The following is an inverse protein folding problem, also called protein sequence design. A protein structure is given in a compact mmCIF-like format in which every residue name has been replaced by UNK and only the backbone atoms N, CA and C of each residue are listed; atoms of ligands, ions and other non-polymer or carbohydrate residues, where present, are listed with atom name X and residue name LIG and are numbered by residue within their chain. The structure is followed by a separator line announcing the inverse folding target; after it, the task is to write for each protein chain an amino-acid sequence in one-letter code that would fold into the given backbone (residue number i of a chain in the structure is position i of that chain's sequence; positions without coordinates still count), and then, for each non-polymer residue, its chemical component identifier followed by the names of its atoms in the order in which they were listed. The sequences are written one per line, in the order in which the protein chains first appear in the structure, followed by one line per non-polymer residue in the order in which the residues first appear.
data_IF_033151675862
#
_entry.id   IF_033151675862
#
_cell.length_a   1.000
_cell.length_b   1.000
_cell.length_c   1.000
_cell.angle_alpha   90.00
_cell.angle_beta   90.00
_cell.angle_gamma   90.00
#
_symmetry.space_group_name_H-M   'P 1'
#
loop_
_entity.id
_entity.type
_entity.pdbx_description
1 polymer ?
#
# COMPACT_ATOMS: atom_id res chain seq x y z
N UNK A 1 -1.90 2.28 -14.10
CA UNK A 1 -3.23 2.12 -13.51
C UNK A 1 -3.77 1.27 -11.96
N UNK A 2 -2.78 0.44 -11.85
CA UNK A 2 -3.03 -0.51 -10.48
C UNK A 2 -2.26 0.02 -9.25
N UNK A 3 -1.71 1.26 -9.00
CA UNK A 3 -1.60 1.81 -7.74
C UNK A 3 -2.96 2.26 -7.24
N UNK A 4 -4.18 3.03 -7.83
CA UNK A 4 -5.19 3.58 -7.52
C UNK A 4 -5.91 2.81 -6.55
N UNK A 5 -6.23 1.53 -7.01
CA UNK A 5 -6.53 0.88 -6.26
C UNK A 5 -6.42 0.03 -5.39
N UNK A 6 -5.38 -0.61 -5.35
CA UNK A 6 -4.30 -0.86 -4.04
C UNK A 6 -3.81 0.41 -2.82
N UNK A 7 -4.02 1.54 -3.02
CA UNK A 7 -4.03 2.45 -2.14
C UNK A 7 -5.35 2.79 -1.82
N UNK A 8 -6.33 2.89 -2.77
CA UNK A 8 -7.95 3.05 -2.23
C UNK A 8 -8.46 2.01 -1.17
N UNK A 9 -7.69 0.91 -1.29
CA UNK A 9 -8.33 -0.33 -0.38
C UNK A 9 -7.38 -0.27 0.60
N UNK A 10 -6.34 -0.01 0.63
CA UNK A 10 -5.20 0.00 1.83
C UNK A 10 -5.51 1.55 2.52
N UNK A 11 -5.76 2.74 2.04
CA UNK A 11 -6.44 3.89 3.17
C UNK A 11 -7.82 3.79 3.67
N UNK A 12 -8.77 2.66 2.81
CA UNK A 12 -9.74 2.73 3.51
C UNK A 12 -9.69 1.22 4.67
N UNK A 13 -8.65 0.50 4.44
CA UNK A 13 -8.34 -0.08 5.75
C UNK A 13 -7.91 0.25 6.86
N UNK A 14 -7.04 1.41 6.18
CA UNK A 14 -5.88 2.26 7.93
C UNK A 14 -6.94 3.03 8.17
N UNK A 15 -7.58 3.88 7.41
CA UNK A 15 -8.65 4.93 8.31
C UNK A 15 -9.64 4.55 9.06
N UNK A 16 -9.96 3.24 9.05
CA UNK A 16 -11.12 2.53 9.50
C UNK A 16 -10.38 1.82 10.23
N UNK A 17 -8.61 1.54 10.98
CA UNK A 17 -8.18 1.25 11.86
C UNK A 17 -7.97 2.66 13.10
N UNK A 18 -7.35 3.45 12.12
CA UNK A 18 -6.86 4.62 12.91
C UNK A 18 -7.54 5.25 13.89
N UNK A 19 -8.72 5.47 13.31
CA UNK A 19 -10.05 6.03 14.01
C UNK A 19 -10.59 5.59 15.37
N UNK A 20 -10.09 4.21 15.30
CA UNK A 20 -10.77 2.97 16.61
C UNK A 20 -10.33 3.21 17.64
N UNK A 21 -8.75 3.12 17.11
CA UNK A 21 -7.88 2.20 18.99
C UNK A 21 -8.25 3.52 19.68
N UNK A 22 -8.09 4.78 19.28
CA UNK A 22 -8.20 5.93 20.27
C UNK A 22 -9.61 5.22 21.38
N UNK A 23 -10.98 4.96 20.63
CA UNK A 23 -12.11 4.96 21.81
C UNK A 23 -12.16 3.37 22.60
N UNK A 24 -11.28 2.49 22.45
CA UNK A 24 -10.95 1.36 23.06
C UNK A 24 -10.20 2.18 24.74
N UNK A 25 -9.66 2.76 24.23
CA UNK A 25 -8.81 3.53 26.19
C UNK A 25 -9.38 4.02 26.58
N UNK A 26 -10.77 5.32 26.05
CA UNK A 26 -11.31 5.69 26.86
C UNK A 26 -12.70 5.14 27.45
N UNK A 27 -13.05 4.12 26.47
CA UNK A 27 -14.27 2.83 27.60
C UNK A 27 -13.79 2.11 28.68
N UNK A 28 -12.66 1.96 28.54
CA UNK A 28 -11.90 1.00 30.08
C UNK A 28 -12.29 1.86 31.38
N UNK A 29 -12.33 3.02 31.51
CA UNK A 29 -12.15 3.99 32.39
C UNK A 29 -13.38 4.66 33.10
N UNK A 30 -14.54 3.93 32.87
CA UNK A 30 -16.01 4.03 33.54
C UNK A 30 -17.25 2.96 33.76
N UNK A 31 -17.21 3.69 35.37
CA UNK A 31 -17.42 2.36 36.17
C UNK A 31 -19.12 1.84 35.68
N UNK A 32 -19.82 0.63 35.91
CA UNK A 32 -20.99 -0.07 36.77
C UNK A 32 -22.26 -0.42 36.02
N UNK A 33 -22.06 -0.71 35.21
CA UNK A 33 -23.34 -1.33 33.99
C UNK A 33 -22.81 -2.41 33.15
N UNK A 34 -21.78 -3.06 33.80
CA UNK A 34 -20.50 -3.71 32.55
C UNK A 34 -20.73 -4.52 31.52
N UNK A 35 -21.93 -5.29 31.22
CA UNK A 35 -22.52 -6.26 30.22
C UNK A 35 -22.84 -5.48 29.74
N UNK A 36 -23.92 -4.61 29.65
CA UNK A 36 -24.95 -3.92 28.86
C UNK A 36 -24.08 -2.68 28.17
N UNK A 37 -23.35 -1.78 28.97
CA UNK A 37 -22.71 -0.99 28.32
C UNK A 37 -21.19 -1.57 27.51
N UNK A 38 -20.80 -2.72 27.95
CA UNK A 38 -19.57 -3.60 26.64
C UNK A 38 -20.45 -3.66 25.30
N UNK A 39 -21.43 -4.26 26.01
CA UNK A 39 -22.48 -4.88 24.77
C UNK A 39 -22.88 -3.82 23.78
N UNK A 40 -23.45 -2.71 24.13
CA UNK A 40 -24.20 -1.28 23.35
C UNK A 40 -22.46 -0.48 22.71
N UNK A 41 -21.52 -0.82 23.63
CA UNK A 41 -19.83 0.19 22.87
C UNK A 41 -19.53 -1.11 21.77
N UNK A 42 -19.33 -2.22 21.81
CA UNK A 42 -19.07 -3.58 20.85
C UNK A 42 -20.22 -3.36 19.42
N UNK A 43 -21.89 -3.14 20.15
CA UNK A 43 -22.65 -3.42 18.98
C UNK A 43 -22.48 -1.80 18.02
N UNK A 44 -22.37 -0.82 18.83
CA UNK A 44 -22.71 0.41 18.61
C UNK A 44 -21.71 1.00 17.79
N UNK A 45 -20.14 1.05 18.35
CA UNK A 45 -19.28 1.39 17.94
C UNK A 45 -18.40 0.26 17.11
N UNK A 46 -18.00 -1.23 17.53
CA UNK A 46 -17.30 -1.58 16.59
C UNK A 46 -18.10 -2.06 15.83
N UNK A 47 -19.46 -2.65 15.36
CA UNK A 47 -20.46 -3.13 14.12
C UNK A 47 -20.03 -2.24 12.72
N UNK A 48 -19.72 -0.73 12.80
CA UNK A 48 -19.81 -0.29 12.06
C UNK A 48 -18.00 -0.52 11.35
N UNK A 49 -17.46 -0.77 11.92
CA UNK A 49 -15.95 -1.22 11.88
C UNK A 49 -15.68 -2.85 10.82
N UNK A 50 -16.64 -3.57 11.65
CA UNK A 50 -16.83 -4.91 10.41
C UNK A 50 -17.10 -4.80 8.94
N UNK A 51 -17.92 -3.55 8.47
CA UNK A 51 -18.42 -3.00 7.34
C UNK A 51 -16.73 -2.91 6.33
N UNK A 52 -16.29 -1.75 6.74
CA UNK A 52 -15.07 -1.57 5.76
C UNK A 52 -13.56 -2.99 5.49
N UNK A 53 -13.98 -3.89 6.57
CA UNK A 53 -13.14 -5.42 6.28
C UNK A 53 -14.11 -6.42 5.50
N UNK A 54 -15.00 -5.91 5.48
CA UNK A 54 -15.74 -7.35 4.29
C UNK A 54 -15.65 -6.51 3.19
N UNK A 55 -15.89 -5.23 2.92
CA UNK A 55 -15.57 -4.31 1.60
C UNK A 55 -14.49 -4.90 1.09
N UNK A 56 -13.58 -4.47 1.84
CA UNK A 56 -11.83 -4.90 1.69
C UNK A 56 -11.25 -6.07 1.40
N UNK A 57 -12.32 -7.38 1.36
CA UNK A 57 -11.98 -8.56 0.92
C UNK A 57 -12.58 -8.40 -0.21
N UNK A 58 -13.79 -7.89 -1.19
CA UNK A 58 -13.97 -7.85 -2.51
C UNK A 58 -12.92 -7.11 -3.36
N UNK A 59 -12.36 -5.95 -2.59
CA UNK A 59 -11.19 -5.17 -2.81
C UNK A 59 -10.04 -5.60 -3.57
N UNK A 60 -9.48 -6.56 -2.64
CA UNK A 60 -8.49 -7.57 -2.79
C UNK A 60 -8.67 -8.65 -3.89
N UNK A 61 -9.95 -9.45 -3.83
CA UNK A 61 -10.39 -10.32 -4.61
C UNK A 61 -10.34 -9.79 -6.24
N UNK A 62 -11.41 -7.99 -6.32
CA UNK A 62 -11.09 -7.31 -7.48
C UNK A 62 -9.52 -7.37 -8.14
N UNK A 63 -8.89 -6.72 -7.29
CA UNK A 63 -7.39 -6.34 -7.62
C UNK A 63 -6.27 -7.65 -7.83
N UNK A 64 -6.47 -9.00 -7.40
CA UNK A 64 -6.08 -10.00 -8.09
C UNK A 64 -6.79 -10.34 -8.65
N UNK A 65 -7.58 -10.85 -9.57
CA UNK A 65 -8.78 -10.62 -10.84
C UNK A 65 -8.06 -9.52 -11.68
N UNK A 66 -7.80 -8.14 -11.42
CA UNK A 66 -7.80 -7.45 -12.55
C UNK A 66 -6.27 -7.89 -12.71
N UNK A 67 -5.47 -8.52 -12.13
CA UNK A 67 -3.64 -9.20 -12.92
C UNK A 67 -3.98 -10.39 -13.70
N UNK A 68 -5.35 -10.76 -14.08
CA UNK A 68 -5.50 -12.10 -15.37
C UNK A 68 -5.91 -11.38 -15.98
N UNK A 69 -6.03 -11.94 -17.63
CA UNK A 69 -6.26 -11.86 -18.63
C UNK A 69 -7.56 -13.48 -18.41
N UNK A 70 -8.85 -13.41 -18.54
CA UNK A 70 -9.36 -14.71 -18.92
C UNK A 70 -10.81 -14.62 -17.92
N UNK A 71 -11.56 -15.89 -18.18
CA UNK A 71 -12.36 -16.30 -17.43
C UNK A 71 -12.42 -16.32 -15.89
N UNK A 72 -10.80 -16.70 -15.35
CA UNK A 72 -10.70 -17.26 -14.20
C UNK A 72 -10.98 -15.43 -13.52
N UNK A 73 -10.32 -14.10 -13.80
CA UNK A 73 -11.19 -13.12 -13.08
C UNK A 73 -12.44 -13.53 -12.89
N UNK A 74 -13.24 -13.66 -13.04
CA UNK A 74 -14.65 -14.14 -13.00
C UNK A 74 -14.13 -14.68 -11.48
N UNK A 75 -13.89 -15.28 -11.65
CA UNK A 75 -14.35 -16.73 -10.58
C UNK A 75 -13.32 -15.78 -9.15
N UNK A 76 -11.98 -15.14 -9.43
CA UNK A 76 -11.97 -15.02 -8.04
C UNK A 76 -12.55 -13.80 -7.50
N UNK A 77 -13.55 -12.79 -8.35
CA UNK A 77 -14.13 -11.77 -8.10
C UNK A 77 -15.54 -12.33 -7.29
N UNK A 78 -16.22 -13.39 -7.77
CA UNK A 78 -17.17 -14.09 -7.49
C UNK A 78 -16.82 -14.85 -6.07
N UNK A 79 -15.82 -15.49 -5.75
CA UNK A 79 -14.80 -16.14 -4.87
C UNK A 79 -14.68 -15.05 -3.31
N UNK A 80 -14.47 -13.66 -3.52
CA UNK A 80 -14.35 -12.91 -2.60
C UNK A 80 -15.70 -12.36 -2.19
N UNK A 81 -16.40 -12.16 -3.18
CA UNK A 81 -18.01 -11.92 -2.78
C UNK A 81 -18.91 -12.49 -1.59
N UNK A 82 -18.25 -13.92 -2.40
CA UNK A 82 -19.14 -15.05 -1.42
C UNK A 82 -18.28 -14.89 -0.37
N UNK A 83 -17.17 -14.70 -0.20
CA UNK A 83 -16.44 -15.22 1.37
C UNK A 83 -17.05 -14.00 2.35
N UNK A 84 -17.14 -12.69 1.39
CA UNK A 84 -17.73 -11.16 2.32
C UNK A 84 -18.79 -11.73 2.49
N UNK A 85 -19.91 -12.31 1.76
CA UNK A 85 -21.41 -12.61 2.43
C UNK A 85 -21.66 -13.58 3.73
N UNK A 86 -20.51 -14.58 3.50
CA UNK A 86 -20.89 -15.99 4.56
C UNK A 86 -19.85 -15.08 5.67
N UNK A 87 -18.80 -14.43 5.58
CA UNK A 87 -18.17 -13.65 6.79
C UNK A 87 -19.36 -12.36 7.30
N UNK A 88 -19.77 -11.88 6.44
CA UNK A 88 -21.01 -10.93 7.04
C UNK A 88 -21.84 -11.72 7.94
N UNK A 89 -22.72 -12.72 7.50
CA UNK A 89 -23.70 -14.13 7.91
C UNK A 89 -23.08 -14.45 8.91
N UNK A 90 -21.91 -14.76 9.04
CA UNK A 90 -21.63 -15.34 10.58
C UNK A 90 -21.50 -14.27 11.43
N UNK A 91 -20.82 -13.11 10.74
CA UNK A 91 -21.02 -12.06 12.28
C UNK A 91 -22.29 -11.97 12.33
N UNK A 92 -23.19 -11.76 12.08
CA UNK A 92 -24.80 -11.53 11.92
C UNK A 92 -25.29 -12.53 12.92
N UNK A 93 -24.68 -13.96 12.49
CA UNK A 93 -25.50 -15.18 13.26
C UNK A 93 -25.10 -14.76 14.29
N UNK A 94 -23.51 -14.94 14.60
CA UNK A 94 -23.14 -14.81 16.01
C UNK A 94 -23.34 -13.56 16.85
N UNK A 95 -23.51 -12.57 16.30
CA UNK A 95 -24.15 -11.16 16.85
C UNK A 95 -25.29 -11.49 17.19
N UNK A 96 -25.97 -11.86 17.09
CA UNK A 96 -27.50 -11.68 17.30
C UNK A 96 -27.95 -13.50 18.19
N UNK A 97 -27.55 -14.34 18.20
CA UNK A 97 -27.64 -15.35 18.45
C UNK A 97 -27.50 -16.09 19.49
N UNK A 98 -25.73 -15.38 19.31
CA UNK A 98 -24.62 -16.48 20.51
C UNK A 98 -24.61 -15.88 21.83
N UNK A 99 -25.22 -14.69 22.00
CA UNK A 99 -24.84 -13.66 23.56
C UNK A 99 -23.47 -13.21 23.30
N UNK A 100 -23.13 -13.11 24.60
CA UNK A 100 -21.71 -12.91 24.83
C UNK A 100 -20.46 -13.89 24.14
N UNK A 101 -20.40 -14.97 24.60
CA UNK A 101 -19.67 -15.83 23.95
C UNK A 101 -19.86 -15.59 22.15
N UNK A 102 -20.69 -15.70 21.55
CA UNK A 102 -20.74 -15.49 19.85
C UNK A 102 -19.94 -14.14 19.69
N UNK A 103 -20.64 -13.12 20.27
CA UNK A 103 -19.60 -12.12 19.79
C UNK A 103 -18.13 -11.93 19.93
N UNK A 104 -17.11 -12.76 21.19
CA UNK A 104 -16.18 -13.57 21.40
C UNK A 104 -15.66 -13.61 20.05
N UNK A 105 -16.22 -14.70 19.56
CA UNK A 105 -16.30 -15.66 18.73
C UNK A 105 -15.88 -14.65 17.29
N UNK A 106 -16.59 -13.94 17.28
CA UNK A 106 -17.09 -12.77 15.81
C UNK A 106 -15.85 -11.86 16.03
N UNK A 107 -15.49 -11.51 17.18
CA UNK A 107 -14.59 -10.18 16.50
C UNK A 107 -13.44 -11.20 16.90
N UNK A 108 -12.93 -12.76 17.55
CA UNK A 108 -11.66 -13.19 17.35
C UNK A 108 -11.40 -13.73 15.45
N UNK A 109 -12.54 -13.84 14.56
CA UNK A 109 -12.69 -14.06 13.55
C UNK A 109 -12.56 -12.72 12.82
N UNK A 110 -12.68 -11.75 12.87
CA UNK A 110 -12.56 -10.56 12.28
C UNK A 110 -11.09 -10.47 13.02
N UNK A 111 -10.30 -10.23 13.61
CA UNK A 111 -9.02 -10.23 14.20
C UNK A 111 -8.27 -11.13 12.93
N UNK A 112 -8.92 -12.19 12.92
CA UNK A 112 -8.03 -13.30 12.15
C UNK A 112 -8.05 -13.07 10.87
N UNK A 113 -9.20 -12.76 9.95
CA UNK A 113 -9.49 -11.70 8.55
C UNK A 113 -8.52 -10.68 8.14
N UNK A 114 -8.10 -9.73 9.18
CA UNK A 114 -7.28 -8.54 9.68
C UNK A 114 -5.99 -9.05 9.73
N UNK A 115 -5.66 -9.75 10.16
CA UNK A 115 -4.03 -10.05 10.45
C UNK A 115 -3.77 -11.03 8.78
N UNK A 116 -4.76 -11.76 8.33
CA UNK A 116 -4.62 -12.12 6.84
C UNK A 116 -4.21 -10.90 5.91
N UNK A 117 -5.52 -10.24 6.13
CA UNK A 117 -5.38 -9.19 4.75
C UNK A 117 -3.81 -8.12 5.34
N UNK A 118 -3.41 -8.23 6.20
CA UNK A 118 -2.04 -7.57 6.52
C UNK A 118 -1.26 -8.24 6.11
N UNK A 119 -1.04 -9.86 6.31
CA UNK A 119 0.01 -10.54 6.13
C UNK A 119 -0.19 -10.21 4.20
N UNK A 120 -0.98 -10.68 3.65
CA UNK A 120 -1.14 -10.28 2.05
C UNK A 120 -0.70 -9.12 1.99
N UNK A 121 -1.22 -8.14 2.36
CA UNK A 121 -0.48 -6.49 2.06
C UNK A 121 0.89 -6.30 2.18
N UNK A 122 1.97 -6.91 3.68
CA UNK A 122 3.13 -7.22 3.63
C UNK A 122 3.67 -8.17 2.34
N UNK A 123 3.15 -8.86 2.54
CA UNK A 123 3.75 -9.84 1.47
C UNK A 123 4.09 -9.54 -0.37
N UNK A 124 2.85 -8.76 -0.62
CA UNK A 124 2.83 -7.96 -1.94
C UNK A 124 3.92 -6.86 -1.68
N UNK A 125 3.93 -5.81 -0.92
CA UNK A 125 4.88 -4.97 -1.05
C UNK A 125 6.40 -5.70 -0.74
N UNK A 126 6.43 -7.20 0.31
CA UNK A 126 7.90 -7.27 -0.38
C UNK A 126 8.21 -7.82 -1.76
N UNK A 127 6.80 -8.46 -2.02
CA UNK A 127 7.42 -8.68 -4.22
C UNK A 127 7.77 -7.83 -4.67
N UNK A 128 6.84 -6.63 -4.51
CA UNK A 128 7.10 -4.93 -5.27
C UNK A 128 8.61 -4.60 -4.96
N UNK A 129 8.75 -4.42 -3.89
CA UNK A 129 10.72 -4.08 -3.48
C UNK A 129 11.37 -5.41 -4.29
N UNK A 130 11.13 -6.70 -4.21
CA UNK A 130 12.03 -7.19 -4.92
C UNK A 130 12.14 -7.37 -6.23
N UNK A 131 10.88 -6.91 -7.27
CA UNK A 131 10.79 -6.49 -8.45
C UNK A 131 11.48 -5.28 -8.70
N UNK A 132 11.54 -4.15 -7.90
CA UNK A 132 11.77 -3.22 -8.43
C UNK A 132 13.74 -2.97 -8.18
N UNK A 133 14.48 -4.01 -7.09
CA UNK A 133 15.51 -4.81 -6.92
C UNK A 133 16.26 -5.54 -7.99
N UNK A 134 15.51 -6.09 -8.74
CA UNK A 134 15.72 -7.53 -9.81
C UNK A 134 15.50 -6.24 -11.15
N UNK A 135 14.57 -5.53 -11.50
CA UNK A 135 14.72 -4.42 -12.99
C UNK A 135 15.24 -3.40 -12.85
N UNK A 136 15.49 -2.76 -11.46
CA UNK A 136 15.84 -1.60 -11.59
C UNK A 136 17.38 -1.34 -12.04
N UNK A 137 18.28 -2.19 -11.35
CA UNK A 137 19.65 -2.15 -11.56
C UNK A 137 20.35 -1.63 -13.42
N UNK A 138 19.30 -3.19 -13.54
CA UNK A 138 20.18 -2.92 -15.59
C UNK A 138 20.38 -1.24 -16.34
N UNK A 139 19.18 -0.23 -15.19
CA UNK A 139 19.54 1.10 -15.71
C UNK A 139 19.84 1.69 -15.35
N UNK A 140 20.69 1.33 -14.22
CA UNK A 140 22.25 2.40 -13.97
C UNK A 140 22.66 3.38 -15.01
N UNK A 141 23.24 1.92 -16.12
CA UNK A 141 23.79 2.80 -17.12
C UNK A 141 23.92 4.02 -17.31
N UNK A 142 21.96 4.30 -17.51
CA UNK A 142 21.47 4.82 -18.02
C UNK A 142 22.13 6.28 -17.47
N UNK A 143 22.03 6.24 -16.02
CA UNK A 143 22.21 7.06 -15.22
C UNK A 143 20.65 7.97 -14.89
N UNK A 144 19.97 7.20 -15.16
CA UNK A 144 18.16 7.19 -15.24
C UNK A 144 17.78 7.18 -13.85
N UNK A 145 18.22 5.63 -13.20
CA UNK A 145 17.93 5.42 -12.24
C UNK A 145 19.42 5.03 -11.35
N UNK A 146 19.75 5.55 -9.88
CA UNK A 146 21.12 5.16 -9.08
C UNK A 146 20.73 4.41 -7.68
N UNK A 147 21.26 3.93 -7.08
CA UNK A 147 21.07 2.95 -6.08
C UNK A 147 20.57 3.38 -4.69
N UNK A 148 20.48 4.94 -4.95
CA UNK A 148 19.96 5.93 -3.84
C UNK A 148 18.05 5.95 -4.24
N UNK A 149 17.83 5.75 -5.91
CA UNK A 149 16.74 6.22 -6.56
C UNK A 149 15.63 4.69 -6.38
N UNK A 150 16.52 3.39 -5.80
CA UNK A 150 16.43 2.19 -5.63
C UNK A 150 16.04 1.82 -4.05
N UNK A 151 16.99 2.54 -3.13
CA UNK A 151 16.77 2.29 -2.00
C UNK A 151 15.89 3.59 -1.45
N UNK A 152 15.17 4.66 -1.88
CA UNK A 152 14.31 5.48 -2.22
C UNK A 152 12.89 4.72 -1.81
N UNK A 153 13.02 4.01 -3.17
CA UNK A 153 11.49 3.36 -3.68
C UNK A 153 10.95 2.10 -2.41
N UNK A 154 12.40 1.46 -1.66
CA UNK A 154 12.19 0.12 -1.05
C UNK A 154 11.00 0.58 -0.24
N UNK A 155 10.51 1.41 0.67
CA UNK A 155 10.13 1.65 1.72
C UNK A 155 8.88 2.84 1.50
N UNK A 156 7.62 2.90 1.68
CA UNK A 156 6.70 4.08 2.01
C UNK A 156 6.95 5.55 3.05
N UNK A 157 7.82 4.85 3.62
CA UNK A 157 8.47 6.31 4.97
C UNK A 157 9.08 7.03 3.78
N UNK A 158 10.23 5.90 3.02
CA UNK A 158 11.50 6.59 2.23
C UNK A 158 10.75 7.27 1.08
N UNK A 159 9.57 6.75 0.50
CA UNK A 159 8.80 7.01 -0.96
C UNK A 159 8.17 8.64 -0.36
N UNK A 160 7.91 8.92 0.89
CA UNK A 160 7.01 10.16 1.70
C UNK A 160 8.17 10.82 1.80
N UNK A 161 8.90 10.46 1.92
CA UNK A 161 10.23 11.77 2.51
C UNK A 161 10.80 12.52 1.11
N UNK A 162 11.16 11.52 0.44
CA UNK A 162 11.55 11.78 -0.82
C UNK A 162 10.69 12.93 -1.73
N UNK A 163 9.10 12.30 -1.57
CA UNK A 163 8.28 13.92 -1.62
C UNK A 163 8.61 14.56 -0.83
N UNK A 164 8.52 14.86 0.27
CA UNK A 164 8.89 15.91 1.61
C UNK A 164 9.80 16.87 1.09
N UNK A 165 11.53 16.15 0.35
CA UNK A 165 12.73 16.39 0.75
C UNK A 165 12.14 17.48 -1.10
N UNK A 166 11.40 16.56 -2.24
CA UNK A 166 11.44 17.50 -3.25
C UNK A 166 10.28 18.65 -3.23
N UNK A 167 9.24 18.92 -2.33
CA UNK A 167 8.36 19.76 -2.04
C UNK A 167 9.31 20.87 -0.82
N UNK A 168 10.14 20.00 -0.71
CA UNK A 168 11.14 21.50 0.24
C UNK A 168 11.56 22.44 -0.94
N UNK A 169 12.77 21.77 -1.32
CA UNK A 169 13.73 22.61 -2.34
C UNK A 169 13.14 22.84 -3.53
N UNK A 170 12.01 21.72 -4.04
CA UNK A 170 11.79 22.02 -5.59
C UNK A 170 10.50 22.49 -5.53
N UNK A 171 9.26 22.61 -4.43
CA UNK A 171 7.75 23.22 -4.42
C UNK A 171 7.21 22.43 -4.90
N UNK A 172 5.71 22.74 -5.61
CA UNK A 172 4.79 22.07 -5.79
C UNK A 172 5.49 21.23 -7.15
N UNK A 173 6.52 21.84 -8.46
CA UNK A 173 6.46 21.29 -9.35
C UNK A 173 7.78 19.90 -8.95
N UNK A 174 8.77 20.45 -8.09
CA UNK A 174 9.38 19.24 -7.63
C UNK A 174 8.67 17.62 -6.69
N UNK A 175 7.68 18.39 -5.89
CA UNK A 175 6.45 17.35 -5.48
C UNK A 175 6.21 16.02 -6.68
N UNK A 176 5.42 16.94 -7.62
CA UNK A 176 4.73 16.44 -8.82
C UNK A 176 5.77 15.04 -9.44
N UNK A 177 7.28 16.12 -9.98
CA UNK A 177 8.51 15.14 -10.55
C UNK A 177 8.90 14.22 -9.49
N UNK A 178 8.84 13.94 -8.17
CA UNK A 178 9.40 13.51 -7.26
C UNK A 178 8.02 12.01 -7.35
N UNK A 179 6.88 12.42 -7.45
CA UNK A 179 5.86 11.20 -7.82
C UNK A 179 5.66 10.92 -9.23
N UNK A 180 5.66 11.48 -9.88
CA UNK A 180 5.31 10.95 -11.54
C UNK A 180 6.75 9.91 -11.57
N UNK A 181 8.01 10.18 -11.09
CA UNK A 181 9.31 9.40 -11.19
C UNK A 181 9.27 8.32 -10.74
N UNK A 182 8.43 8.29 -9.08
CA UNK A 182 8.00 7.13 -8.25
C UNK A 182 6.94 6.08 -8.97
N UNK A 183 6.04 6.86 -9.68
CA UNK A 183 4.65 5.98 -10.02
C UNK A 183 5.82 4.77 -11.18
N UNK A 184 6.47 5.71 -12.20
CA UNK A 184 6.75 5.25 -13.46
C UNK A 184 7.94 4.37 -13.48
N UNK A 185 8.66 4.25 -12.46
CA UNK A 185 9.27 3.30 -11.96
C UNK A 185 9.01 2.08 -11.41
N UNK A 186 7.62 2.40 -10.61
CA UNK A 186 6.78 1.12 -9.93
C UNK A 186 6.16 0.54 -11.25
N UNK A 187 5.49 1.19 -12.17
CA UNK A 187 5.09 0.66 -13.19
C UNK A 187 6.39 -0.25 -14.21
N UNK A 188 7.23 0.80 -14.24
CA UNK A 188 8.19 0.02 -15.34
C UNK A 188 8.51 -1.64 -14.17
N UNK A 189 8.74 -1.18 -13.23
CA UNK A 189 8.76 -2.96 -12.32
C UNK A 189 7.99 -3.81 -12.73
N UNK A 190 6.59 -3.22 -12.51
CA UNK A 190 5.33 -4.29 -12.95
C UNK A 190 5.39 -4.67 -14.36
N UNK A 191 5.90 -3.84 -15.53
CA UNK A 191 5.83 -3.78 -16.88
C UNK A 191 6.66 -5.36 -16.91
N UNK A 192 8.11 -5.24 -16.42
CA UNK A 192 8.68 -6.05 -16.43
C UNK A 192 8.38 -7.58 -15.97
N UNK A 193 7.54 -7.67 -14.66
CA UNK A 193 7.03 -8.88 -13.93
C UNK A 193 6.12 -9.18 -15.46
N UNK A 194 5.04 -8.25 -15.66
CA UNK A 194 4.05 -8.91 -16.81
C UNK A 194 4.42 -9.68 -18.22
N UNK A 195 5.98 -8.76 -18.99
CA UNK A 195 6.95 -9.54 -19.37
C UNK A 195 7.17 -10.99 -19.24
N UNK A 196 7.68 -10.96 -18.12
CA UNK A 196 8.37 -12.02 -17.68
C UNK A 196 7.15 -13.46 -17.44
N UNK A 197 5.98 -12.85 -17.40
CA UNK A 197 4.69 -14.24 -17.21
C UNK A 197 4.56 -14.33 -18.80
N UNK A 198 4.86 -13.99 -19.60
CA UNK A 198 4.11 -13.93 -21.35
C UNK A 198 3.09 -13.54 -21.13
N UNK A 199 2.56 -12.55 -20.42
CA UNK A 199 1.25 -11.83 -20.58
C UNK A 199 1.16 -10.76 -21.48
N UNK A 200 2.88 -10.43 -22.23
CA UNK A 200 2.27 -9.01 -22.61
C UNK A 200 3.63 -9.59 -23.93
N UNK A 201 2.84 -9.12 -25.11
CA UNK A 201 4.23 -8.87 -26.34
C UNK A 201 5.37 -8.02 -26.11
N UNK A 202 6.29 -8.75 -26.77
CA UNK A 202 7.44 -7.65 -27.46
C UNK A 202 7.50 -6.36 -27.65
N UNK A 203 6.92 -6.37 -28.75
CA UNK A 203 6.42 -5.08 -29.31
C UNK A 203 5.55 -4.13 -28.19
N UNK A 204 4.62 -4.78 -27.36
CA UNK A 204 3.79 -3.68 -26.93
C UNK A 204 5.25 -3.49 -25.32
N UNK A 205 5.60 -4.35 -25.06
CA UNK A 205 6.61 -4.38 -24.16
C UNK A 205 7.38 -2.93 -24.04
N UNK A 206 8.47 -3.40 -25.03
CA UNK A 206 9.49 -2.46 -25.74
C UNK A 206 8.60 -0.69 -25.88
N UNK A 207 7.90 -0.74 -26.32
CA UNK A 207 6.84 0.42 -26.42
C UNK A 207 6.08 1.11 -25.10
N UNK A 208 5.77 0.40 -24.16
CA UNK A 208 5.14 0.94 -22.19
C UNK A 208 6.42 1.26 -22.01
N UNK A 209 8.01 0.30 -22.30
CA UNK A 209 9.00 0.44 -21.57
C UNK A 209 9.85 2.24 -21.74
N UNK A 210 10.03 2.32 -23.48
CA UNK A 210 10.12 3.18 -24.13
C UNK A 210 9.53 4.84 -22.89
N UNK A 211 8.32 4.57 -23.17
CA UNK A 211 7.17 5.96 -22.58
C UNK A 211 7.51 5.70 -20.99
N UNK A 212 7.42 4.57 -20.56
CA UNK A 212 8.16 5.07 -18.64
C UNK A 212 9.26 5.59 -18.72
N UNK A 213 10.19 5.03 -19.03
CA UNK A 213 11.74 5.97 -19.08
C UNK A 213 11.85 7.23 -19.70
N UNK A 214 11.36 7.69 -20.86
CA UNK A 214 10.87 9.33 -20.75
C UNK A 214 10.16 10.07 -20.11
N UNK A 215 9.35 9.55 -19.29
CA UNK A 215 8.46 9.93 -18.21
C UNK A 215 9.29 10.41 -16.74
N UNK A 216 10.26 9.12 -16.97
CA UNK A 216 10.96 8.91 -15.86
C UNK A 216 12.60 9.91 -15.80
N UNK A 217 12.66 10.13 -17.08
CA UNK A 217 13.66 11.15 -17.31
C UNK A 217 13.21 12.57 -17.49
N UNK A 218 12.26 13.03 -17.46
CA UNK A 218 11.38 14.12 -17.88
C UNK A 218 11.02 14.12 -16.31
N UNK A 219 10.79 13.68 -15.53
CA UNK A 219 10.49 13.71 -13.92
C UNK A 219 11.76 13.96 -13.30
N UNK A 220 13.25 13.48 -13.61
CA UNK A 220 14.32 13.58 -12.86
C UNK A 220 14.88 15.23 -13.37
N UNK A 221 14.56 15.42 -14.56
CA UNK A 221 14.84 16.74 -15.16
C UNK A 221 14.59 17.68 -13.79
N UNK A 222 13.26 17.75 -13.49
CA UNK A 222 12.65 18.97 -12.60
C UNK A 222 13.21 18.39 -11.00
N UNK A 223 13.80 17.57 -11.18
CA UNK A 223 14.15 17.34 -9.19
C UNK A 223 15.33 18.76 -9.15
N UNK A 224 14.84 19.22 -7.47
CA UNK A 224 15.66 19.88 -6.78
C UNK A 224 16.77 19.93 -6.87
N UNK A 225 17.97 20.78 -7.35
CA UNK A 225 19.36 20.57 -7.38
C UNK A 225 19.42 21.15 -5.78
N UNK A 226 20.52 19.81 -5.14
CA UNK A 226 21.20 20.28 -3.99
C UNK A 226 21.62 21.70 -3.68
N UNK A 227 21.40 22.53 -2.70
CA UNK A 227 22.21 23.87 -2.45
C UNK A 227 23.71 23.40 -2.38
N UNK A 228 24.60 23.92 -3.13
CA UNK A 228 26.23 23.99 -3.76
C UNK A 228 26.61 24.44 -2.19
N UNK A 229 26.04 25.14 -1.12
CA UNK A 229 27.13 25.27 0.33
C UNK A 229 26.86 24.52 1.38
N UNK A 230 26.05 23.22 1.41
CA UNK A 230 26.29 22.26 2.64
C UNK A 230 27.25 21.62 2.35
N UNK A 231 28.98 22.19 1.81
CA UNK A 231 29.71 21.11 2.24
C UNK A 231 30.57 21.40 3.22
N UNK A 232 30.04 22.03 4.63
CA UNK A 232 31.36 22.62 5.99
C UNK A 232 30.47 21.87 7.40
N UNK A 233 30.04 21.37 7.24
CA UNK A 233 28.81 21.47 8.54
C UNK A 233 28.46 20.02 8.68
N UNK A 234 29.73 19.14 8.83
CA UNK A 234 29.26 18.02 9.77
C UNK A 234 30.07 16.97 9.49
N UNK A 235 31.81 16.42 10.19
CA UNK A 235 32.08 15.46 10.09
C UNK A 235 31.15 14.57 10.43
N UNK A 236 30.61 13.19 9.75
CA UNK A 236 30.17 11.81 9.62
C UNK A 236 29.57 11.79 9.00
N UNK A 237 28.55 12.75 8.07
CA UNK A 237 27.27 12.42 7.02
C UNK A 237 27.72 12.35 5.80
N UNK A 238 27.41 11.60 5.11
CA UNK A 238 27.71 11.39 3.45
C UNK A 238 26.52 12.12 2.64
N UNK A 239 26.65 11.80 1.30
CA UNK A 239 26.48 12.98 0.55
C UNK A 239 24.83 12.07 0.82
N UNK A 240 23.59 12.91 1.23
CA UNK A 240 21.85 12.62 0.86
C UNK A 240 22.10 12.13 -0.85
N UNK A 241 21.66 10.84 -1.11
CA UNK A 241 21.12 10.61 -1.92
C UNK A 241 19.56 10.34 -1.52
N UNK A 242 18.52 11.69 -1.14
CA UNK A 242 17.10 11.67 -1.22
C UNK A 242 16.77 11.31 -0.24
N UNK A 243 17.18 9.80 0.85
CA UNK A 243 16.48 9.61 1.65
C UNK A 243 17.70 9.44 3.10
N UNK A 244 17.56 9.24 4.63
CA UNK A 244 18.53 9.21 5.08
C UNK A 244 18.86 7.86 4.98
N UNK A 245 20.79 7.26 4.87
CA UNK A 245 20.54 6.06 5.11
C UNK A 245 20.85 5.10 3.21
N UNK A 246 20.75 5.93 2.17
CA UNK A 246 21.20 5.25 0.88
C UNK A 246 22.60 4.93 1.04
N UNK A 247 23.30 4.44 0.13
CA UNK A 247 24.27 4.14 0.28
C UNK A 247 25.13 4.78 -0.77
N UNK A 248 26.46 5.38 -0.25
CA UNK A 248 27.11 6.82 -0.72
C UNK A 248 28.11 5.61 -1.87
#
# INVERSE_FOLDING_TARGET
PTDGIIYASMVGLGFAMSENVSYYLSALNGNGVSSLAVTVVLRGILSPFAHPLFSSMIGVAVAYAAQRDGPERVFFVLAGWTGAMILHGLWNGLASYGGFPGLVVAYLALLVVLVVLIGVVFRDRRRIVALIQTYLPPYEPTKLVGAADVYMLSTFARRRQARQWARAYGGKRGLRAMRDYQLAATELGLLHERAARHMIDEQIFHEEQRALLECMSTARADFPVPPVHARSVARGAPPPGYAPGAPG
#
